data_IF_761978768206
#
_entry.id   IF_761978768206
#
_cell.length_a   1.000
_cell.length_b   1.000
_cell.length_c   1.000
_cell.angle_alpha   90.00
_cell.angle_beta   90.00
_cell.angle_gamma   90.00
#
_symmetry.space_group_name_H-M   'P 1'
#
loop_
_entity.id
_entity.type
_entity.pdbx_description
1 polymer ?
#
# COMPACT_ATOMS: atom_id res chain seq x y z
N UNK A 1 16.35 -33.98 -61.35
CA UNK A 1 16.71 -34.96 -61.60
C UNK A 1 18.25 -35.22 -60.79
N UNK A 2 18.42 -35.49 -59.60
CA UNK A 2 17.72 -35.94 -58.62
C UNK A 2 18.24 -35.89 -57.25
N UNK A 3 18.34 -35.34 -55.95
CA UNK A 3 17.60 -35.89 -55.13
C UNK A 3 18.88 -36.79 -54.55
N UNK A 4 19.51 -36.32 -52.78
CA UNK A 4 19.23 -36.62 -51.61
C UNK A 4 20.46 -35.92 -50.44
N UNK A 5 19.73 -35.35 -49.60
CA UNK A 5 19.50 -35.22 -48.65
C UNK A 5 19.69 -35.79 -47.40
N UNK A 6 19.69 -34.23 -46.24
CA UNK A 6 19.59 -34.59 -44.62
C UNK A 6 19.16 -33.70 -43.89
N UNK A 7 18.12 -33.48 -42.93
CA UNK A 7 17.17 -33.11 -42.66
C UNK A 7 17.19 -31.63 -41.67
N UNK A 8 16.98 -30.45 -41.67
CA UNK A 8 16.45 -29.72 -40.37
C UNK A 8 15.33 -29.12 -40.62
N UNK A 9 14.28 -29.94 -40.29
CA UNK A 9 12.71 -29.32 -39.73
C UNK A 9 12.97 -28.65 -38.29
N UNK A 10 12.95 -27.48 -38.79
CA UNK A 10 11.97 -26.80 -37.35
C UNK A 10 11.00 -25.47 -37.87
N UNK A 11 10.61 -25.76 -38.95
CA UNK A 11 9.61 -24.42 -39.21
C UNK A 11 8.28 -25.05 -37.87
N UNK A 12 8.47 -24.45 -36.77
CA UNK A 12 6.52 -23.95 -36.59
C UNK A 12 6.83 -21.98 -35.99
N UNK A 13 5.61 -21.76 -37.27
CA UNK A 13 5.30 -20.42 -37.11
C UNK A 13 4.04 -20.16 -35.88
N UNK A 14 4.93 -21.04 -34.85
CA UNK A 14 3.41 -20.60 -34.12
C UNK A 14 3.04 -19.32 -33.97
N UNK A 15 1.96 -19.07 -34.45
CA UNK A 15 0.91 -17.83 -34.12
C UNK A 15 0.28 -18.43 -32.60
N UNK A 16 1.46 -17.41 -31.90
CA UNK A 16 1.13 -16.82 -30.83
C UNK A 16 -0.07 -16.38 -30.74
N UNK A 17 -1.01 -16.64 -30.76
CA UNK A 17 -2.65 -15.76 -30.39
C UNK A 17 -1.94 -14.58 -29.07
N UNK A 18 -1.40 -13.40 -29.74
CA UNK A 18 -1.46 -12.71 -28.93
C UNK A 18 -2.33 -12.34 -28.12
N UNK A 19 -2.90 -13.47 -26.50
CA UNK A 19 -3.94 -13.30 -25.75
C UNK A 19 -3.64 -11.42 -25.35
N UNK A 20 -4.28 -10.51 -25.73
CA UNK A 20 -4.97 -9.50 -24.88
C UNK A 20 -5.50 -9.49 -23.72
N UNK A 21 -4.85 -9.59 -22.44
CA UNK A 21 -5.31 -9.64 -21.40
C UNK A 21 -5.86 -7.86 -20.93
N UNK A 22 -7.28 -7.23 -21.04
CA UNK A 22 -8.03 -6.25 -20.85
C UNK A 22 -8.36 -6.17 -19.21
N UNK A 23 -8.66 -4.54 -18.87
CA UNK A 23 -9.05 -4.89 -17.55
C UNK A 23 -10.57 -5.33 -17.67
N UNK A 24 -11.28 -5.41 -16.20
CA UNK A 24 -12.28 -6.07 -15.74
C UNK A 24 -12.72 -5.68 -14.73
N UNK A 25 -13.92 -5.67 -14.20
CA UNK A 25 -14.35 -4.96 -12.96
C UNK A 25 -14.95 -6.12 -11.66
N UNK A 26 -14.63 -7.61 -12.05
CA UNK A 26 -15.43 -8.83 -11.32
C UNK A 26 -13.97 -9.51 -10.74
N UNK A 27 -13.05 -8.74 -9.81
CA UNK A 27 -11.90 -9.16 -9.11
C UNK A 27 -13.03 -10.15 -7.90
N UNK A 28 -12.04 -11.11 -7.62
CA UNK A 28 -12.82 -11.54 -6.58
C UNK A 28 -11.34 -11.81 -5.08
N UNK A 29 -11.45 -12.57 -4.30
CA UNK A 29 -10.51 -13.09 -3.35
C UNK A 29 -9.17 -13.25 -4.35
N UNK A 30 -7.87 -12.76 -3.89
CA UNK A 30 -6.81 -12.89 -4.55
C UNK A 30 -5.71 -14.13 -3.87
N UNK A 31 -5.25 -14.93 -4.17
CA UNK A 31 -4.23 -15.35 -4.02
C UNK A 31 -3.46 -16.27 -5.15
N UNK A 32 -1.61 -15.99 -5.29
CA UNK A 32 -1.30 -15.78 -4.89
C UNK A 32 -1.18 -14.36 -4.64
N UNK A 33 -0.60 -13.30 -3.75
CA UNK A 33 -0.10 -12.11 -3.64
C UNK A 33 0.48 -11.73 -5.21
N UNK A 34 0.34 -11.08 -5.55
CA UNK A 34 1.13 -10.49 -6.59
C UNK A 34 1.90 -9.32 -6.21
N UNK A 35 3.43 -9.33 -7.08
CA UNK A 35 4.37 -8.70 -7.15
C UNK A 35 4.31 -7.47 -6.72
N UNK A 36 4.93 -6.83 -5.61
CA UNK A 36 5.17 -5.30 -5.13
C UNK A 36 6.36 -4.83 -4.40
N UNK A 37 7.45 -5.68 -4.68
CA UNK A 37 9.09 -5.43 -4.34
C UNK A 37 8.82 -4.23 -5.52
N UNK A 38 10.55 -3.45 -4.85
CA UNK A 38 11.18 -2.13 -5.78
C UNK A 38 10.73 -2.61 -7.27
N UNK A 39 11.62 -4.00 -7.50
CA UNK A 39 11.78 -4.40 -8.90
C UNK A 39 11.15 -4.90 -9.62
N UNK A 40 9.62 -5.55 -9.04
CA UNK A 40 8.72 -5.69 -9.16
C UNK A 40 7.61 -5.00 -10.01
N UNK A 41 7.77 -3.50 -8.47
CA UNK A 41 6.59 -2.26 -9.32
C UNK A 41 7.60 -1.54 -10.29
N UNK A 42 8.64 -1.68 -10.01
CA UNK A 42 9.67 -1.16 -11.34
C UNK A 42 9.36 -1.63 -12.87
N UNK A 43 9.18 -3.03 -12.55
CA UNK A 43 8.64 -3.60 -14.08
C UNK A 43 7.31 -3.16 -14.56
N UNK A 44 6.19 -3.59 -13.67
CA UNK A 44 4.76 -3.26 -14.08
C UNK A 44 4.97 -1.59 -13.90
N UNK A 45 5.48 -0.45 -13.96
CA UNK A 45 5.44 0.94 -14.05
C UNK A 45 6.17 1.10 -15.55
N UNK A 46 7.18 0.56 -15.86
CA UNK A 46 8.44 1.59 -16.66
C UNK A 46 8.32 -0.38 -18.06
N UNK A 47 7.71 -1.45 -17.64
CA UNK A 47 7.88 -2.28 -19.08
C UNK A 47 8.87 -1.95 -19.34
N UNK A 48 9.06 -2.00 -20.61
CA UNK A 48 10.50 -2.12 -21.21
C UNK A 48 11.09 -0.80 -21.54
N UNK A 49 10.37 0.37 -21.21
CA UNK A 49 10.56 1.46 -21.39
C UNK A 49 11.42 2.34 -20.49
N UNK A 50 12.25 3.10 -20.88
CA UNK A 50 12.81 4.24 -19.57
C UNK A 50 11.50 5.40 -18.45
N UNK A 51 10.56 5.67 -19.97
CA UNK A 51 9.43 6.47 -19.43
C UNK A 51 8.53 5.69 -18.97
N UNK A 52 7.47 5.64 -17.84
CA UNK A 52 6.33 5.04 -17.42
C UNK A 52 5.45 4.98 -18.42
N UNK A 53 5.54 3.54 -18.64
CA UNK A 53 4.87 3.28 -19.40
C UNK A 53 2.94 2.45 -19.44
N UNK A 54 3.48 2.00 -17.70
CA UNK A 54 2.22 1.28 -16.90
C UNK A 54 2.05 -0.42 -17.79
N UNK A 55 3.01 -0.75 -18.36
CA UNK A 55 2.28 -1.97 -19.44
C UNK A 55 3.21 -3.19 -18.55
N UNK A 56 4.40 -3.19 -17.69
CA UNK A 56 4.79 -4.58 -17.18
C UNK A 56 3.82 -5.56 -16.24
N UNK A 57 2.42 -4.86 -15.91
CA UNK A 57 1.90 -5.87 -14.78
C UNK A 57 1.65 -7.50 -15.04
N UNK A 58 0.83 -7.52 -16.59
CA UNK A 58 0.74 -9.03 -16.87
C UNK A 58 2.12 -9.93 -16.91
N UNK A 59 3.01 -9.23 -17.36
CA UNK A 59 4.57 -9.90 -17.70
C UNK A 59 5.72 -10.40 -16.31
N UNK A 60 5.19 -8.86 -14.92
CA UNK A 60 5.49 -9.53 -14.12
C UNK A 60 4.68 -10.41 -13.16
N UNK A 61 3.68 -10.33 -13.18
CA UNK A 61 2.43 -11.39 -12.20
C UNK A 61 2.93 -12.68 -13.33
N UNK A 62 3.43 -12.51 -14.65
CA UNK A 62 3.36 -14.06 -15.28
C UNK A 62 5.19 -14.72 -14.20
N UNK A 63 5.86 -13.98 -13.38
CA UNK A 63 6.62 -14.56 -13.12
C UNK A 63 6.63 -14.94 -11.49
N UNK A 64 5.54 -14.66 -11.16
CA UNK A 64 4.94 -15.44 -9.80
C UNK A 64 3.76 -16.90 -10.25
N UNK A 65 3.44 -16.01 -10.77
CA UNK A 65 2.15 -17.03 -11.21
C UNK A 65 1.66 -17.46 -12.22
N UNK A 66 1.36 -18.24 -13.30
CA UNK A 66 0.33 -18.17 -14.67
C UNK A 66 -0.98 -17.81 -14.54
N UNK A 67 -1.70 -17.31 -12.97
CA UNK A 67 -2.93 -17.48 -12.92
C UNK A 67 -3.02 -16.37 -12.51
N UNK A 68 -1.76 -15.53 -12.03
CA UNK A 68 -2.07 -14.12 -11.64
C UNK A 68 -1.70 -12.93 -12.56
N UNK A 69 -1.60 -13.29 -13.90
CA UNK A 69 -1.45 -13.00 -15.19
C UNK A 69 -2.87 -12.24 -15.63
N UNK A 70 -3.94 -12.46 -15.38
CA UNK A 70 -5.33 -11.83 -15.47
C UNK A 70 -5.53 -11.74 -14.29
N UNK A 71 -5.76 -12.05 -12.83
CA UNK A 71 -5.59 -11.49 -11.46
C UNK A 71 -5.20 -9.97 -11.57
N UNK A 72 -4.29 -9.52 -11.86
CA UNK A 72 -3.34 -8.41 -11.28
C UNK A 72 -4.17 -7.65 -12.13
N UNK A 73 -4.93 -7.21 -13.23
CA UNK A 73 -5.64 -6.74 -13.96
C UNK A 73 -7.17 -6.22 -14.14
N UNK A 74 -7.73 -7.08 -13.02
CA UNK A 74 -8.72 -7.23 -12.51
C UNK A 74 -9.17 -6.12 -11.20
N UNK A 75 -10.32 -5.20 -11.19
CA UNK A 75 -10.49 -3.53 -10.33
C UNK A 75 -11.85 -4.66 -9.50
N UNK A 76 -12.68 -4.01 -8.49
CA UNK A 76 -13.74 -4.42 -7.41
C UNK A 76 -14.86 -3.56 -7.83
N UNK A 77 -16.05 -4.92 -8.89
CA UNK A 77 -16.78 -3.31 -8.96
C UNK A 77 -17.52 -2.67 -7.28
N UNK A 78 -18.20 -1.59 -7.39
CA UNK A 78 -18.77 -0.78 -6.64
C UNK A 78 -19.42 -1.85 -5.55
N UNK A 79 -20.30 -2.40 -6.16
CA UNK A 79 -21.46 -3.48 -5.37
C UNK A 79 -20.19 -4.65 -4.33
N UNK A 80 -19.03 -4.83 -5.02
CA UNK A 80 -18.14 -5.46 -4.45
C UNK A 80 -17.44 -4.77 -3.00
N UNK A 81 -17.31 -4.15 -2.59
CA UNK A 81 -16.72 -3.16 -1.93
C UNK A 81 -17.84 -1.91 -1.48
N UNK A 82 -18.92 -1.63 -0.96
CA UNK A 82 -19.97 -0.54 -0.55
C UNK A 82 -19.44 0.20 0.40
N UNK A 83 -18.78 -0.12 1.23
CA UNK A 83 -18.31 1.00 2.42
C UNK A 83 -17.69 2.14 1.53
N UNK A 84 -16.18 1.55 0.64
CA UNK A 84 -15.69 2.42 -0.35
C UNK A 84 -16.57 3.12 -1.49
N UNK A 85 -17.27 2.60 -2.10
CA UNK A 85 -18.32 3.06 -2.79
C UNK A 85 -18.84 4.31 -2.36
N UNK A 86 -19.69 4.36 -1.13
CA UNK A 86 -20.15 5.05 -0.34
C UNK A 86 -19.49 6.38 0.22
N UNK A 87 -18.82 5.89 0.46
CA UNK A 87 -17.41 7.01 1.27
C UNK A 87 -16.97 8.04 -0.40
N UNK A 88 -16.67 7.35 -1.24
CA UNK A 88 -16.07 8.17 -2.34
C UNK A 88 -17.26 8.48 -2.79
N UNK A 89 -19.08 8.62 -2.98
CA UNK A 89 -19.77 9.01 -3.37
C UNK A 89 -19.98 10.94 -2.50
N UNK A 90 -19.55 10.61 -1.26
CA UNK A 90 -20.05 11.26 0.03
C UNK A 90 -18.96 12.50 0.21
N UNK A 91 -17.86 12.00 -0.09
CA UNK A 91 -16.34 12.62 0.17
C UNK A 91 -15.38 12.65 -0.39
N UNK A 92 -14.29 13.32 -0.57
CA UNK A 92 -13.86 14.06 -1.65
C UNK A 92 -12.59 12.84 -1.70
N UNK A 93 -11.89 12.85 -3.00
CA UNK A 93 -11.30 11.61 -3.32
C UNK A 93 -10.06 12.10 -4.14
N UNK A 94 -8.57 12.22 -3.86
CA UNK A 94 -7.63 11.99 -4.64
C UNK A 94 -7.37 11.11 -5.53
N UNK A 95 -7.54 10.96 -6.60
CA UNK A 95 -7.58 10.49 -8.37
C UNK A 95 -5.94 10.21 -8.55
N UNK A 96 -5.18 11.23 -8.24
CA UNK A 96 -3.61 11.65 -8.78
C UNK A 96 -3.05 11.29 -7.14
N UNK A 97 -3.26 10.52 -6.39
CA UNK A 97 -2.01 10.08 -5.44
C UNK A 97 -1.40 8.95 -5.93
N UNK A 98 0.11 8.98 -5.76
CA UNK A 98 0.98 7.86 -5.85
C UNK A 98 1.38 7.86 -4.41
N UNK A 99 2.09 6.28 -4.37
CA UNK A 99 3.03 5.56 -3.28
C UNK A 99 4.27 6.33 -3.73
N UNK A 100 4.86 6.84 -1.87
CA UNK A 100 6.07 7.84 -2.26
C UNK A 100 7.50 7.22 -3.48
N UNK A 101 7.37 5.99 -3.16
CA UNK A 101 8.58 4.88 -3.51
C UNK A 101 8.30 3.89 -4.65
N UNK A 102 8.25 3.36 -5.50
CA UNK A 102 7.71 2.18 -6.49
C UNK A 102 8.13 0.76 -5.81
N UNK A 103 7.82 0.63 -4.59
CA UNK A 103 8.08 -0.28 -3.65
C UNK A 103 7.24 -0.85 -2.51
N UNK A 104 7.64 -1.62 -1.64
CA UNK A 104 6.55 -2.23 -0.41
C UNK A 104 5.96 -1.57 0.33
N UNK A 105 5.53 -2.18 1.16
CA UNK A 105 4.66 -1.57 2.29
C UNK A 105 5.87 -0.49 3.24
N UNK A 106 6.64 -1.23 3.55
CA UNK A 106 7.59 -0.65 5.13
C UNK A 106 8.30 0.79 4.60
N UNK A 107 9.46 0.77 3.12
CA UNK A 107 9.82 2.72 2.86
C UNK A 107 8.42 2.96 2.46
N UNK A 108 7.15 2.94 1.91
CA UNK A 108 5.96 3.67 1.99
C UNK A 108 5.28 4.29 2.89
N UNK A 109 5.19 3.73 4.38
CA UNK A 109 5.07 4.02 5.42
C UNK A 109 6.03 4.75 5.90
N UNK A 110 7.03 4.43 5.79
CA UNK A 110 8.16 5.50 6.28
C UNK A 110 7.68 6.77 5.78
N UNK A 111 7.39 7.00 4.71
CA UNK A 111 6.88 8.23 4.42
C UNK A 111 5.77 8.72 4.78
N UNK A 112 4.90 8.17 5.26
CA UNK A 112 3.91 8.56 6.03
C UNK A 112 3.88 9.82 6.74
N UNK A 113 4.66 9.44 7.80
CA UNK A 113 5.21 9.97 9.01
C UNK A 113 6.76 10.31 9.19
N UNK A 114 7.12 10.55 8.50
CA UNK A 114 8.62 11.10 8.11
C UNK A 114 8.99 11.99 6.75
N UNK A 115 8.00 12.00 5.55
CA UNK A 115 8.34 12.14 4.86
C UNK A 115 10.29 11.71 3.87
N UNK A 116 9.77 10.71 4.02
CA UNK A 116 11.19 9.81 4.17
C UNK A 116 11.50 8.74 3.70
N UNK A 117 12.18 7.35 2.94
CA UNK A 117 12.40 6.14 3.79
C UNK A 117 13.77 6.03 4.32
N UNK A 118 14.51 7.11 4.40
CA UNK A 118 15.91 7.05 4.88
C UNK A 118 16.71 6.18 3.77
N UNK A 119 16.63 6.13 2.56
CA UNK A 119 17.12 5.77 1.56
C UNK A 119 17.11 4.36 1.70
N UNK A 120 15.81 4.02 2.53
CA UNK A 120 14.96 2.07 2.38
C UNK A 120 14.33 2.07 1.05
N UNK A 121 14.67 0.81 0.13
CA UNK A 121 13.92 0.62 -1.23
C UNK A 121 13.35 -0.56 -0.88
N UNK A 122 13.55 -1.61 0.69
CA UNK A 122 12.38 -2.82 0.78
C UNK A 122 12.96 -3.19 2.57
N UNK A 123 12.58 -4.15 2.77
CA UNK A 123 11.94 -4.48 4.08
C UNK A 123 13.29 -5.11 4.72
N UNK A 124 14.11 -4.03 5.03
CA UNK A 124 15.21 -4.24 5.37
C UNK A 124 14.99 -4.88 7.03
N UNK A 125 15.35 -5.87 7.57
CA UNK A 125 15.56 -6.48 8.89
C UNK A 125 15.97 -6.17 9.93
N UNK A 126 17.35 -5.43 9.83
CA UNK A 126 18.16 -4.69 10.30
C UNK A 126 17.93 -3.78 10.92
N UNK A 127 17.15 -2.44 9.96
CA UNK A 127 16.74 -1.75 10.46
C UNK A 127 15.27 -1.70 11.16
N UNK A 128 14.36 -2.33 10.65
CA UNK A 128 13.10 -2.78 11.38
C UNK A 128 13.43 -2.91 13.11
N UNK A 129 14.48 -4.19 13.01
CA UNK A 129 14.63 -4.50 14.47
C UNK A 129 15.18 -3.56 15.09
N UNK A 130 16.45 -2.66 14.93
CA UNK A 130 17.17 -1.20 15.31
C UNK A 130 16.44 -0.09 15.69
N UNK A 131 15.22 0.24 14.43
CA UNK A 131 14.47 1.27 14.16
C UNK A 131 14.99 2.45 13.55
N UNK A 132 14.17 3.10 12.50
CA UNK A 132 14.65 4.03 11.78
C UNK A 132 15.17 4.92 12.97
N UNK A 133 15.97 6.22 12.03
CA UNK A 133 16.82 7.08 12.87
C UNK A 133 15.80 8.41 12.41
N UNK A 134 15.27 8.37 12.00
CA UNK A 134 14.71 10.33 11.28
C UNK A 134 13.70 10.37 12.07
N UNK A 135 13.59 11.84 11.84
CA UNK A 135 12.37 12.59 12.56
C UNK A 135 10.97 12.58 11.78
N UNK A 136 10.02 11.96 13.10
CA UNK A 136 8.41 11.66 12.63
C UNK A 136 7.66 12.78 12.87
N UNK A 137 6.52 12.80 12.03
CA UNK A 137 5.26 14.35 12.72
C UNK A 137 5.11 13.98 14.12
N UNK A 138 5.11 13.04 14.36
CA UNK A 138 4.90 12.96 16.29
C UNK A 138 6.09 13.32 16.69
N UNK A 139 7.10 13.42 16.25
CA UNK A 139 8.28 13.93 17.08
C UNK A 139 8.38 15.76 17.42
N UNK A 140 7.67 16.30 15.88
CA UNK A 140 6.97 18.04 15.98
C UNK A 140 6.05 17.79 16.67
N UNK A 141 4.88 16.73 16.57
CA UNK A 141 3.62 17.55 17.55
C UNK A 141 4.15 17.25 19.33
N UNK A 142 4.78 16.54 19.59
CA UNK A 142 5.08 16.34 20.90
C UNK A 142 6.03 17.21 21.63
N UNK A 143 7.22 18.05 20.13
CA UNK A 143 8.00 19.37 20.65
C UNK A 143 6.65 20.69 20.24
N UNK A 144 6.07 20.80 20.19
CA UNK A 144 4.96 21.56 20.36
C UNK A 144 3.42 21.70 20.85
N UNK A 145 3.61 20.62 21.68
CA UNK A 145 2.84 20.68 22.68
C UNK A 145 1.14 19.83 22.29
N UNK A 146 1.06 19.32 20.87
CA UNK A 146 0.12 18.64 20.75
C UNK A 146 0.12 17.45 20.85
N UNK A 147 -1.06 16.50 20.94
CA UNK A 147 -1.47 15.76 21.38
C UNK A 147 -1.64 14.45 20.06
N UNK A 148 -1.04 13.24 20.27
CA UNK A 148 -0.85 12.58 19.25
C UNK A 148 -1.81 10.50 20.21
N UNK A 149 -2.16 9.96 19.38
CA UNK A 149 -2.12 8.64 19.52
C UNK A 149 -2.34 7.36 18.34
N UNK A 150 -1.78 6.23 18.98
CA UNK A 150 -1.67 5.08 17.79
C UNK A 150 -2.63 3.97 18.56
N UNK A 151 -3.34 3.82 17.92
CA UNK A 151 -4.94 3.13 17.85
C UNK A 151 -4.47 1.82 17.19
N UNK A 152 -4.06 0.85 17.69
CA UNK A 152 -3.54 -0.53 16.81
C UNK A 152 -4.34 -2.01 17.35
N UNK A 153 -4.59 -2.39 16.20
CA UNK A 153 -5.02 -4.13 16.47
C UNK A 153 -3.87 -4.78 16.76
N UNK A 154 -2.90 -5.01 16.06
CA UNK A 154 -1.88 -5.88 16.63
C UNK A 154 -0.85 -5.78 16.82
N UNK A 155 -0.17 -5.07 15.71
CA UNK A 155 1.28 -4.41 15.91
C UNK A 155 1.80 -3.31 15.78
N UNK A 156 2.14 -2.03 16.22
CA UNK A 156 2.31 -0.85 16.03
C UNK A 156 3.30 -0.37 15.12
N UNK A 157 2.89 -0.41 13.40
CA UNK A 157 4.22 -0.36 12.71
C UNK A 157 5.12 0.88 12.95
N UNK A 158 4.60 2.01 13.74
CA UNK A 158 5.11 3.41 13.96
C UNK A 158 6.19 2.77 14.96
N UNK A 159 6.13 2.10 15.61
CA UNK A 159 7.32 1.29 16.54
C UNK A 159 8.64 0.75 15.33
N UNK A 160 8.91 0.95 14.22
CA UNK A 160 9.83 0.49 13.18
C UNK A 160 10.50 1.97 13.01
N UNK A 161 10.09 3.31 14.10
CA UNK A 161 10.75 4.54 14.34
C UNK A 161 11.67 4.16 15.61
N UNK A 162 12.98 4.51 15.60
CA UNK A 162 13.76 4.30 17.08
C UNK A 162 12.93 5.57 17.82
N UNK A 163 12.96 6.84 17.75
CA UNK A 163 12.53 7.93 18.52
C UNK A 163 10.98 7.24 19.08
N UNK A 164 10.13 6.49 18.50
CA UNK A 164 8.80 6.39 18.74
C UNK A 164 8.70 4.69 19.65
N UNK A 165 9.81 4.74 19.86
CA UNK A 165 10.36 3.01 20.98
C UNK A 165 10.59 3.71 22.27
N UNK A 166 10.89 5.60 22.58
CA UNK A 166 11.33 6.07 23.95
C UNK A 166 10.02 6.34 25.11
N UNK A 167 10.63 5.91 26.28
CA UNK A 167 9.54 6.08 27.16
C UNK A 167 8.67 7.44 27.68
N UNK A 168 8.98 8.21 26.71
CA UNK A 168 8.11 10.08 27.06
C UNK A 168 7.21 9.29 25.57
N UNK A 169 7.20 8.51 25.04
CA UNK A 169 5.48 7.88 23.93
C UNK A 169 4.91 6.40 24.53
N UNK A 170 5.17 6.31 25.59
CA UNK A 170 4.83 4.39 25.86
C UNK A 170 2.87 4.71 26.25
N UNK A 171 2.81 6.03 26.53
CA UNK A 171 1.19 6.33 26.98
C UNK A 171 0.61 7.14 25.30
N UNK A 172 1.12 6.76 24.96
CA UNK A 172 0.79 6.91 23.18
C UNK A 172 -0.17 5.80 22.54
N UNK A 173 0.35 4.77 22.71
CA UNK A 173 0.19 3.18 22.04
C UNK A 173 -1.23 3.04 22.72
N UNK A 174 -2.36 2.23 22.50
CA UNK A 174 -3.38 2.15 22.33
C UNK A 174 -3.68 0.75 21.44
N UNK A 175 -4.29 -0.14 22.52
CA UNK A 175 -5.59 -1.07 21.75
C UNK A 175 -6.94 -0.67 21.28
N UNK A 176 -7.02 -0.81 20.31
CA UNK A 176 -7.55 -0.17 18.88
C UNK A 176 -9.22 -0.75 19.62
N UNK A 177 -9.46 -1.67 20.21
CA UNK A 177 -10.82 -2.12 20.64
C UNK A 177 -11.50 -1.86 21.68
N UNK A 178 -10.48 -1.37 22.89
CA UNK A 178 -10.39 -1.56 24.20
C UNK A 178 -10.77 0.01 23.78
N UNK A 179 -10.04 0.81 23.47
CA UNK A 179 -9.88 2.33 23.78
C UNK A 179 -10.25 3.14 22.67
N UNK A 180 -10.50 2.98 21.22
CA UNK A 180 -10.57 4.21 19.98
C UNK A 180 -12.21 4.34 20.45
N UNK A 181 -12.80 3.70 19.94
CA UNK A 181 -14.08 3.97 20.61
C UNK A 181 -15.01 4.46 21.89
N UNK A 182 -14.24 4.53 22.95
CA UNK A 182 -14.47 5.13 24.09
C UNK A 182 -13.79 6.49 24.18
N UNK A 183 -12.32 6.64 23.61
CA UNK A 183 -12.37 7.69 23.29
C UNK A 183 -12.75 8.89 22.51
N UNK A 184 -13.59 7.73 21.70
CA UNK A 184 -14.15 8.60 20.72
C UNK A 184 -15.62 9.35 20.91
N UNK A 185 -16.46 8.25 21.44
CA UNK A 185 -17.62 8.63 22.30
C UNK A 185 -17.20 9.62 23.29
N UNK A 186 -16.00 9.85 24.08
CA UNK A 186 -16.38 10.85 25.02
C UNK A 186 -15.67 12.04 24.42
N UNK A 187 -15.29 12.07 23.61
CA UNK A 187 -14.63 13.74 22.41
C UNK A 187 -13.57 13.75 23.36
N UNK A 188 -12.58 12.59 23.10
CA UNK A 188 -10.85 12.89 23.66
C UNK A 188 -10.13 12.17 22.45
N UNK A 189 -10.18 12.29 21.71
CA UNK A 189 -9.39 11.79 20.68
C UNK A 189 -8.22 12.59 20.06
N UNK A 190 -7.00 12.32 20.62
CA UNK A 190 -6.10 13.34 20.18
C UNK A 190 -5.69 14.29 18.36
N UNK A 191 -5.30 15.28 18.84
CA UNK A 191 -5.14 16.09 17.33
C UNK A 191 -4.43 14.99 16.14
N UNK A 192 -3.64 14.32 16.21
CA UNK A 192 -3.19 13.46 15.29
C UNK A 192 -3.92 11.83 16.05
N UNK A 193 -4.66 10.77 14.97
CA UNK A 193 -5.14 9.69 15.48
C UNK A 193 -4.59 8.64 14.76
N UNK A 194 -3.75 8.48 14.48
CA UNK A 194 -3.16 6.79 13.71
C UNK A 194 -4.07 6.18 14.37
N UNK A 195 -4.92 5.39 12.85
CA UNK A 195 -5.44 3.53 13.42
C UNK A 195 -4.93 2.80 12.79
N UNK A 196 -4.34 1.40 12.84
CA UNK A 196 -3.84 0.55 12.18
C UNK A 196 -4.29 -0.39 12.29
N UNK A 197 -4.59 -1.64 11.60
CA UNK A 197 -4.90 -2.17 11.07
C UNK A 197 -4.69 -3.81 11.71
N UNK A 198 -5.41 -5.14 11.62
CA UNK A 198 -5.04 -5.97 11.63
C UNK A 198 -4.17 -6.64 10.37
N UNK A 199 -2.96 -6.72 10.36
CA UNK A 199 -1.84 -6.86 9.71
C UNK A 199 -1.28 -8.39 9.68
N UNK A 200 -2.24 -9.34 10.15
CA UNK A 200 -1.98 -10.84 9.95
C UNK A 200 -3.32 -11.53 10.63
N UNK A 201 -3.50 -12.74 9.70
CA UNK A 201 -4.28 -13.84 9.64
C UNK A 201 -3.92 -14.62 11.19
N UNK A 202 -4.54 -13.99 12.32
CA UNK A 202 -4.21 -15.02 13.05
C UNK A 202 -5.62 -15.57 13.58
N UNK A 203 -5.85 -16.80 14.20
CA UNK A 203 -7.21 -17.79 14.36
C UNK A 203 -7.81 -17.03 15.38
N UNK A 204 -9.22 -16.33 15.06
CA UNK A 204 -9.79 -15.79 15.37
C UNK A 204 -9.82 -14.37 15.71
N UNK A 205 -9.05 -13.68 14.54
CA UNK A 205 -8.83 -12.30 14.73
C UNK A 205 -7.96 -12.19 12.99
N UNK A 206 -9.02 -12.26 12.10
CA UNK A 206 -7.96 -12.37 10.70
C UNK A 206 -7.59 -11.03 10.39
N UNK A 207 -6.85 -10.89 9.60
CA UNK A 207 -6.32 -9.39 8.96
C UNK A 207 -7.68 -8.70 8.11
N UNK A 208 -7.43 -7.45 8.20
CA UNK A 208 -8.17 -6.46 8.05
C UNK A 208 -7.82 -5.14 7.16
N UNK A 209 -6.76 -5.58 6.46
CA UNK A 209 -5.89 -3.91 5.85
C UNK A 209 -6.19 -4.12 4.69
N UNK A 210 -6.73 -4.96 3.60
CA UNK A 210 -7.07 -5.14 2.38
C UNK A 210 -5.46 -5.98 1.35
N UNK A 211 -4.60 -6.49 2.38
CA UNK A 211 -4.04 -7.25 1.67
C UNK A 211 -4.04 -8.46 1.02
N UNK A 212 -3.41 -8.81 0.09
CA UNK A 212 -3.71 -10.22 -0.34
C UNK A 212 -2.80 -11.00 0.15
N UNK A 213 -3.12 -12.25 0.90
CA UNK A 213 -4.45 -13.33 0.50
C UNK A 213 -5.56 -13.17 1.85
N UNK A 214 -5.91 -11.39 1.68
CA UNK A 214 -6.77 -11.69 3.17
C UNK A 214 -8.16 -10.78 2.24
N UNK A 215 -9.45 -11.30 3.31
CA UNK A 215 -10.43 -10.97 2.77
C UNK A 215 -10.86 -9.09 2.75
N UNK A 216 -11.03 -8.07 1.63
CA UNK A 216 -11.26 -6.90 1.74
C UNK A 216 -12.73 -6.93 2.07
N UNK A 217 -13.50 -8.13 2.78
CA UNK A 217 -14.67 -7.83 3.33
C UNK A 217 -14.73 -7.47 4.93
N UNK A 218 -13.45 -8.11 5.26
CA UNK A 218 -13.03 -7.22 6.61
C UNK A 218 -12.33 -6.19 6.58
N UNK A 219 -11.51 -5.76 5.84
CA UNK A 219 -11.46 -4.09 5.86
C UNK A 219 -12.34 -3.18 5.26
N UNK A 220 -13.35 -3.54 4.75
CA UNK A 220 -14.67 -3.09 4.51
C UNK A 220 -15.62 -2.84 5.98
N UNK A 221 -15.63 -3.51 6.79
CA UNK A 221 -16.07 -3.55 8.07
C UNK A 221 -14.88 -2.97 8.68
N UNK A 222 -14.07 -2.74 8.72
CA UNK A 222 -12.81 -2.11 9.75
C UNK A 222 -13.22 -0.77 9.80
N UNK A 223 -13.13 0.13 8.28
CA UNK A 223 -13.47 1.05 7.82
C UNK A 223 -14.64 1.89 8.11
N UNK A 224 -15.70 0.47 7.86
CA UNK A 224 -17.17 0.98 8.26
C UNK A 224 -17.22 1.51 10.23
N UNK A 225 -16.43 0.79 10.54
CA UNK A 225 -16.51 0.84 11.87
C UNK A 225 -15.96 1.81 12.66
N UNK A 226 -14.66 2.07 12.02
CA UNK A 226 -13.85 3.55 12.40
C UNK A 226 -14.95 5.00 12.07
N UNK A 227 -15.69 4.60 10.66
CA UNK A 227 -16.17 5.83 10.11
C UNK A 227 -17.28 5.86 11.19
N UNK A 228 -18.16 5.09 11.46
CA UNK A 228 -19.29 4.68 12.44
C UNK A 228 -18.98 5.47 13.86
N UNK A 229 -17.23 4.72 14.30
CA UNK A 229 -17.35 5.70 15.41
C UNK A 229 -16.81 6.91 15.23
N UNK A 230 -16.36 7.67 14.89
CA UNK A 230 -16.16 9.18 14.26
C UNK A 230 -17.52 9.83 14.36
N UNK A 231 -18.55 9.84 13.48
CA UNK A 231 -19.69 10.21 13.04
C UNK A 231 -20.62 10.06 14.51
N UNK A 232 -20.63 9.23 15.34
CA UNK A 232 -20.85 9.16 16.65
C UNK A 232 -20.32 10.06 17.62
N UNK A 233 -19.05 10.68 17.48
CA UNK A 233 -18.42 10.98 18.25
C UNK A 233 -18.94 12.52 18.64
N UNK A 234 -18.80 13.17 19.29
CA UNK A 234 -18.79 15.09 19.96
C UNK A 234 -17.76 15.49 18.88
N UNK A 235 -16.71 15.10 18.46
CA UNK A 235 -15.63 15.93 18.10
C UNK A 235 -15.81 15.73 15.80
N UNK A 236 -17.13 14.86 15.86
CA UNK A 236 -16.92 15.19 14.81
C UNK A 236 -17.12 15.89 13.12
N UNK A 237 -17.66 17.09 13.69
CA UNK A 237 -16.91 18.25 12.87
C UNK A 237 -16.29 18.27 13.17
N UNK A 238 -15.31 18.27 13.81
CA UNK A 238 -14.18 18.86 13.82
C UNK A 238 -12.84 17.38 13.85
N UNK A 239 -13.40 16.67 13.10
CA UNK A 239 -12.44 15.56 12.55
C UNK A 239 -12.39 15.28 11.29
N UNK A 240 -10.85 15.57 10.51
CA UNK A 240 -11.05 14.92 9.18
C UNK A 240 -10.32 13.39 8.93
N UNK A 241 -10.81 12.61 8.86
CA UNK A 241 -11.02 11.15 8.44
C UNK A 241 -10.18 11.07 7.53
N UNK A 242 -8.50 10.83 6.92
CA UNK A 242 -8.44 10.07 5.83
C UNK A 242 -8.11 8.65 5.36
N UNK A 243 -8.35 8.23 5.12
CA UNK A 243 -8.03 6.75 4.32
C UNK A 243 -6.56 6.95 3.31
N UNK A 244 -5.84 5.69 3.12
CA UNK A 244 -5.12 5.74 2.26
C UNK A 244 -4.27 4.29 2.77
N UNK A 245 -3.51 3.87 1.36
CA UNK A 245 -2.63 3.00 1.41
C UNK A 245 -1.51 3.29 1.50
N UNK A 246 -0.55 1.94 1.73
CA UNK A 246 0.76 2.40 1.78
C UNK A 246 1.57 2.11 0.17
N UNK A 247 0.89 1.25 -0.33
CA UNK A 247 1.05 0.66 -1.83
C UNK A 247 -0.16 0.48 -2.87
N UNK A 248 0.03 -0.22 -3.80
CA UNK A 248 -0.64 -0.56 -5.03
C UNK A 248 -1.12 -2.24 -5.19
N UNK A 249 -0.55 -3.36 -4.35
CA UNK A 249 -0.64 -4.33 -4.08
C UNK A 249 -0.45 -5.24 -5.13
N UNK A 250 0.54 -4.85 -6.27
CA UNK A 250 0.64 -5.58 -7.35
C UNK A 250 -0.43 -4.96 -8.31
N UNK A 251 -1.62 -4.27 -8.16
CA UNK A 251 -2.42 -4.72 -9.39
C UNK A 251 -2.55 -3.18 -9.83
N UNK A 252 -3.07 -3.59 -11.27
CA UNK A 252 -2.96 -2.51 -12.73
C UNK A 252 -3.46 -1.19 -11.95
N UNK A 253 -2.48 -0.19 -12.34
CA UNK A 253 -3.20 1.37 -12.82
C UNK A 253 -2.71 1.49 -14.10
N UNK A 254 -4.16 2.72 -14.64
CA UNK A 254 -3.40 3.29 -16.18
C UNK A 254 -3.00 4.57 -16.16
N UNK A 255 -2.61 5.06 -15.08
CA UNK A 255 -2.16 6.42 -15.00
C UNK A 255 -0.85 6.75 -14.74
N UNK A 256 -0.09 6.85 -15.81
CA UNK A 256 1.50 7.08 -15.71
C UNK A 256 1.98 7.60 -14.13
N UNK A 257 2.75 7.04 -13.31
CA UNK A 257 3.00 7.42 -12.63
C UNK A 257 3.80 8.72 -13.03
N UNK A 258 4.22 9.74 -12.01
CA UNK A 258 4.79 11.23 -11.86
C UNK A 258 6.56 10.16 -11.81
N UNK A 259 7.74 11.24 -12.77
CA UNK A 259 8.99 10.51 -12.70
C UNK A 259 9.69 11.88 -13.19
N UNK A 260 9.03 12.99 -13.54
CA UNK A 260 10.09 14.29 -13.22
C UNK A 260 9.50 15.70 -12.40
N UNK A 261 10.55 15.75 -11.64
CA UNK A 261 10.35 17.03 -10.76
C UNK A 261 9.75 16.45 -9.42
N UNK A 262 10.04 15.15 -9.02
CA UNK A 262 9.62 14.38 -7.99
C UNK A 262 10.59 15.09 -6.69
N UNK A 263 9.99 15.44 -5.67
CA UNK A 263 10.56 16.37 -4.93
C UNK A 263 11.52 15.38 -3.76
N UNK A 264 12.50 15.48 -3.49
CA UNK A 264 13.86 15.06 -2.91
C UNK A 264 13.86 15.51 -1.25
N UNK A 265 13.43 14.96 0.11
CA UNK A 265 13.06 16.58 0.82
C UNK A 265 14.13 15.74 1.92
N UNK A 266 14.98 15.05 1.97
CA UNK A 266 16.36 14.25 2.22
C UNK A 266 17.32 14.00 2.04
N UNK A 267 17.98 14.27 0.18
CA UNK A 267 18.94 14.06 -0.25
C UNK A 267 18.93 12.99 -0.84
N UNK A 268 18.08 11.70 -0.45
CA UNK A 268 18.57 10.34 -0.83
C UNK A 268 17.96 10.27 -2.20
N UNK A 269 19.17 9.33 -2.94
CA UNK A 269 18.76 8.93 -4.31
C UNK A 269 18.70 7.24 -4.35
N UNK A 270 17.44 6.96 -4.76
CA UNK A 270 17.23 5.08 -4.99
C UNK A 270 18.73 4.67 -5.97
N UNK A 271 18.14 3.48 -6.42
CA UNK A 271 19.09 2.84 -7.28
C UNK A 271 18.02 3.07 -8.55
N UNK A 272 18.72 3.52 -9.62
CA UNK A 272 18.48 3.52 -11.21
C UNK A 272 16.98 2.21 -11.42
N UNK A 273 15.72 3.53 -12.10
CA UNK A 273 15.83 4.92 -12.85
C UNK A 273 15.33 5.72 -11.61
N UNK A 274 16.30 7.04 -11.91
CA UNK A 274 17.08 8.09 -10.59
C UNK A 274 15.79 8.80 -10.41
N UNK A 275 14.41 8.85 -11.20
CA UNK A 275 13.70 9.30 -11.24
C UNK A 275 12.70 9.07 -9.14
N UNK A 276 13.16 8.36 -8.99
CA UNK A 276 11.71 7.74 -7.57
C UNK A 276 13.10 7.87 -6.42
N UNK A 277 12.97 8.87 -6.06
CA UNK A 277 13.49 9.22 -4.75
C UNK A 277 13.39 8.46 -3.50
N UNK A 278 14.06 7.97 -2.68
CA UNK A 278 14.09 7.39 -1.26
C UNK A 278 14.52 7.88 0.06
#
# INVERSE_FOLDING_TARGET
MVLLGQNAILYQPRIQVRKSICFSDDAEFVDPDPGHSFEAVKQQVFGNSSIPSMTGFVEQALTISPNLSETVMKGFRPEAVPVYATLVKEFAVFDRWFSSIPGPTQPNRLFVYSATSHGSTSHVKKQLATGYPQKTIFDSLHENGKSFGIYFQNIPTTLFYRNMRKLKYVFKFHQFNLKFKKDARAGKLPSLTVIEPSYFDLKGMPANDDHPSHDVANGQKFVKEVYEALRASPQWNETLLVITYDEHGGFYDHVKTPYVNVPNPDGNTGPCPIFLQV
#
